data_IF_367245520736
#
_entry.id   IF_367245520736
#
_cell.length_a   1.000
_cell.length_b   1.000
_cell.length_c   1.000
_cell.angle_alpha   90.00
_cell.angle_beta   90.00
_cell.angle_gamma   90.00
#
_symmetry.space_group_name_H-M   'P 1'
#
loop_
_entity.id
_entity.type
_entity.pdbx_description
1 polymer ?
#
# COMPACT_ATOMS: atom_id res chain seq x y z
N UNK A 1 -12.68 -13.05 4.08
CA UNK A 1 -11.25 -11.78 3.20
C UNK A 1 -12.37 -11.23 2.66
N UNK A 2 -11.77 -9.59 2.00
CA UNK A 2 -12.17 -8.47 1.51
C UNK A 2 -13.32 -8.30 0.79
N UNK A 3 -13.66 -9.27 -0.30
CA UNK A 3 -15.04 -9.54 -0.75
C UNK A 3 -16.11 -9.59 0.46
N UNK A 4 -15.84 -10.76 1.45
CA UNK A 4 -16.92 -10.91 1.95
C UNK A 4 -17.13 -9.72 2.86
N UNK A 5 -16.41 -8.93 2.92
CA UNK A 5 -16.25 -7.78 4.17
C UNK A 5 -17.25 -6.69 3.22
N UNK A 6 -17.01 -6.47 1.49
CA UNK A 6 -17.48 -5.73 0.64
C UNK A 6 -19.25 -6.25 0.92
N UNK A 7 -19.60 -7.31 1.06
CA UNK A 7 -20.62 -7.18 0.93
C UNK A 7 -22.06 -7.27 2.16
N UNK A 8 -20.85 -6.44 3.42
CA UNK A 8 -21.49 -6.05 4.45
C UNK A 8 -21.22 -4.61 5.00
N UNK A 9 -20.15 -4.20 3.93
CA UNK A 9 -19.97 -2.55 4.26
C UNK A 9 -21.56 -1.79 3.82
N UNK A 10 -21.49 -0.94 4.46
CA UNK A 10 -22.76 0.09 4.53
C UNK A 10 -22.95 1.56 3.35
N UNK A 11 -21.47 1.77 3.38
CA UNK A 11 -21.27 2.68 2.51
C UNK A 11 -19.49 2.90 2.58
N UNK A 12 -18.73 2.49 3.09
CA UNK A 12 -17.26 2.19 3.24
C UNK A 12 -16.90 1.19 3.62
N UNK A 13 -15.70 0.41 2.94
CA UNK A 13 -15.03 -0.04 3.10
C UNK A 13 -13.34 -0.02 3.14
N UNK A 14 -12.48 0.21 4.22
CA UNK A 14 -11.36 0.33 4.15
C UNK A 14 -10.47 -0.54 4.25
N UNK A 15 -9.52 -0.88 3.09
CA UNK A 15 -8.62 -1.97 3.42
C UNK A 15 -7.15 -1.30 3.59
N UNK A 16 -6.53 -2.37 4.50
CA UNK A 16 -5.41 -1.97 4.81
C UNK A 16 -4.41 -2.61 4.27
N UNK A 17 -3.43 -1.93 3.03
CA UNK A 17 -3.01 -2.20 2.34
C UNK A 17 -3.91 -3.29 1.13
N UNK A 18 -2.90 -4.01 0.16
CA UNK A 18 -3.47 -4.65 -1.13
C UNK A 18 -2.27 -5.49 -1.35
N UNK A 19 -2.47 -6.33 -2.49
CA UNK A 19 -2.15 -7.24 -3.21
C UNK A 19 -0.30 -6.49 -3.66
N UNK A 20 -0.69 -5.63 -4.53
CA UNK A 20 0.61 -4.98 -4.95
C UNK A 20 1.81 -4.71 -3.57
N UNK A 21 1.32 -4.75 -2.70
CA UNK A 21 2.39 -3.95 -1.71
C UNK A 21 2.67 -5.57 -1.02
N UNK A 22 1.98 -6.74 -1.31
CA UNK A 22 2.40 -7.91 -0.74
C UNK A 22 2.86 -8.35 -1.96
N UNK A 23 2.73 -8.24 -3.15
CA UNK A 23 3.69 -8.74 -4.16
C UNK A 23 5.16 -8.03 -4.43
N UNK A 24 5.10 -6.91 -3.89
CA UNK A 24 6.43 -5.96 -3.56
C UNK A 24 7.47 -6.65 -2.38
N UNK A 25 6.53 -7.22 -1.05
CA UNK A 25 7.28 -7.30 0.02
C UNK A 25 7.86 -8.95 -0.50
N UNK A 26 6.99 -9.72 -1.48
CA UNK A 26 7.53 -11.34 -2.01
C UNK A 26 8.85 -11.49 -3.05
N UNK A 27 8.89 -9.94 -3.73
CA UNK A 27 9.89 -10.01 -4.52
C UNK A 27 11.04 -9.01 -3.46
N UNK A 28 10.88 -8.41 -3.02
CA UNK A 28 12.09 -7.86 -1.99
C UNK A 28 12.63 -9.45 -1.06
N UNK A 29 11.85 -10.41 -0.82
CA UNK A 29 12.37 -10.83 0.69
C UNK A 29 12.72 -12.39 -0.06
N UNK A 30 12.15 -13.11 -1.16
CA UNK A 30 12.51 -13.83 -2.21
C UNK A 30 12.83 -13.95 -3.64
N UNK A 31 13.11 -12.38 -4.15
CA UNK A 31 13.43 -12.38 -5.31
C UNK A 31 12.48 -12.87 -6.05
N UNK A 32 11.27 -13.04 -5.95
CA UNK A 32 9.82 -13.22 -6.92
C UNK A 32 8.90 -13.85 -6.34
N UNK A 33 7.83 -13.25 -7.03
CA UNK A 33 6.35 -13.58 -6.43
C UNK A 33 5.39 -14.60 -7.36
N UNK A 34 4.53 -15.87 -6.62
CA UNK A 34 3.96 -16.65 -7.26
C UNK A 34 3.22 -16.12 -8.62
N UNK A 35 2.81 -16.59 -9.41
CA UNK A 35 2.35 -16.55 -10.40
C UNK A 35 0.88 -15.66 -9.94
N UNK A 36 -0.40 -16.22 -9.40
CA UNK A 36 -1.38 -15.72 -8.69
C UNK A 36 -1.00 -14.19 -7.95
N UNK A 37 -0.28 -14.17 -7.06
CA UNK A 37 -0.18 -13.22 -6.59
C UNK A 37 0.19 -11.59 -7.40
N UNK A 38 0.95 -12.21 -8.45
CA UNK A 38 0.75 -10.86 -10.29
C UNK A 38 -0.58 -10.44 -10.45
N UNK A 39 -1.29 -11.82 -10.64
CA UNK A 39 -2.75 -11.32 -11.07
C UNK A 39 -3.39 -10.62 -10.07
N UNK A 40 -3.47 -11.59 -8.79
CA UNK A 40 -3.69 -10.49 -7.78
C UNK A 40 -3.39 -9.29 -7.42
N UNK A 41 -2.44 -9.03 -7.83
CA UNK A 41 -1.61 -7.50 -7.77
C UNK A 41 -2.05 -6.47 -9.04
N UNK A 42 -2.22 -7.21 -9.77
CA UNK A 42 -2.66 -6.76 -11.69
C UNK A 42 -3.87 -6.21 -11.40
N UNK A 43 -4.93 -6.70 -10.66
CA UNK A 43 -6.66 -6.05 -11.09
C UNK A 43 -6.82 -5.21 -9.56
N UNK A 44 -5.66 -4.83 -8.99
CA UNK A 44 -6.04 -3.68 -7.51
C UNK A 44 -5.89 -2.48 -8.26
N UNK A 45 -5.55 -2.46 -9.82
CA UNK A 45 -5.30 -1.06 -10.27
C UNK A 45 -7.20 -0.73 -10.52
N UNK A 46 -7.81 -1.56 -10.59
CA UNK A 46 -9.38 -1.52 -10.66
C UNK A 46 -10.10 -1.60 -9.62
N UNK A 47 -9.47 -1.92 -8.85
CA UNK A 47 -10.14 -2.70 -7.42
C UNK A 47 -10.47 -1.44 -6.62
N UNK A 48 -10.16 -0.57 -6.38
CA UNK A 48 -9.87 0.28 -5.53
C UNK A 48 -10.71 1.97 -5.90
N UNK A 49 -11.14 2.48 -5.50
CA UNK A 49 -12.14 3.88 -5.98
C UNK A 49 -11.07 5.03 -5.39
N UNK A 50 -10.30 4.97 -4.25
CA UNK A 50 -9.63 5.79 -3.61
C UNK A 50 -8.37 5.00 -3.06
N UNK A 51 -7.19 5.55 -3.39
CA UNK A 51 -6.03 5.04 -2.76
C UNK A 51 -5.10 6.24 -2.16
N UNK A 52 -4.61 6.56 -0.58
CA UNK A 52 -3.98 6.97 -0.02
C UNK A 52 -2.95 6.31 0.44
N UNK A 53 -1.81 7.50 -0.03
CA UNK A 53 -0.19 6.64 1.09
C UNK A 53 -0.16 7.62 1.97
N UNK A 54 -0.02 7.30 3.03
CA UNK A 54 0.74 8.05 4.20
C UNK A 54 2.07 8.32 4.10
N UNK A 55 2.38 9.69 4.10
CA UNK A 55 3.72 10.23 3.80
C UNK A 55 4.60 9.76 5.00
N UNK A 56 5.82 9.75 4.72
CA UNK A 56 6.97 9.00 5.90
C UNK A 56 7.58 10.26 6.81
N UNK A 57 6.49 11.46 6.58
CA UNK A 57 6.69 12.62 6.90
C UNK A 57 7.05 12.29 9.13
N UNK A 58 5.89 11.51 9.36
CA UNK A 58 5.67 11.28 10.53
C UNK A 58 7.10 10.60 11.13
N UNK A 59 7.83 11.08 12.16
CA UNK A 59 9.56 10.75 12.99
C UNK A 59 9.50 8.99 13.15
N UNK A 60 10.42 8.62 12.82
CA UNK A 60 11.03 7.09 12.23
C UNK A 60 11.24 6.53 14.23
N UNK A 61 9.82 5.62 14.84
CA UNK A 61 10.61 5.09 16.07
C UNK A 61 10.76 3.44 15.51
N UNK A 62 11.70 3.12 16.29
CA UNK A 62 12.28 1.80 15.97
C UNK A 62 11.76 1.15 17.76
N UNK A 63 10.79 0.21 16.85
CA UNK A 63 9.57 -0.64 18.19
C UNK A 63 10.10 -1.66 18.08
N UNK A 64 11.29 -2.41 17.00
CA UNK A 64 12.18 -4.60 17.12
C UNK A 64 11.55 -4.67 16.13
N UNK A 65 10.32 -4.94 15.17
CA UNK A 65 9.71 -4.76 14.34
C UNK A 65 9.78 -4.11 12.63
N UNK A 66 10.09 -3.12 12.98
CA UNK A 66 10.07 -2.40 12.11
C UNK A 66 11.77 -2.39 11.40
N UNK A 67 11.82 -2.32 9.99
CA UNK A 67 12.88 -2.35 9.19
C UNK A 67 13.80 -1.04 9.50
N UNK A 68 14.50 -0.51 8.43
CA UNK A 68 15.57 0.76 9.10
C UNK A 68 14.44 2.04 8.76
N UNK A 69 14.83 3.41 8.91
CA UNK A 69 14.20 4.50 8.33
C UNK A 69 15.13 4.03 6.88
N UNK A 70 16.03 4.23 6.26
CA UNK A 70 16.33 4.31 5.14
C UNK A 70 15.71 3.36 4.06
N UNK A 71 14.98 2.18 4.99
CA UNK A 71 14.23 0.79 4.18
C UNK A 71 12.55 1.92 3.64
N UNK A 72 12.27 2.55 4.83
CA UNK A 72 11.38 2.95 4.96
C UNK A 72 10.78 3.82 3.61
N UNK A 73 11.95 5.14 3.38
CA UNK A 73 12.21 5.92 2.20
C UNK A 73 12.27 5.23 1.03
N UNK A 74 12.98 3.97 0.72
CA UNK A 74 12.86 3.59 -0.40
C UNK A 74 11.68 2.16 -0.14
N UNK A 75 11.37 1.87 0.41
CA UNK A 75 9.77 1.19 0.09
C UNK A 75 8.96 2.55 -0.39
N UNK A 76 8.51 3.57 0.39
CA UNK A 76 8.00 4.42 0.04
C UNK A 76 7.89 4.83 -2.11
N UNK A 77 9.22 5.14 -2.51
CA UNK A 77 9.91 5.62 -3.65
C UNK A 77 8.88 4.43 -4.25
N UNK A 78 9.28 3.18 -4.13
CA UNK A 78 9.12 1.87 -5.14
C UNK A 78 7.52 2.06 -5.05
N UNK A 79 7.30 2.31 -4.31
CA UNK A 79 5.50 2.10 -4.48
C UNK A 79 4.32 3.68 -5.01
N UNK A 80 5.40 4.44 -5.16
CA UNK A 80 5.00 5.48 -5.80
C UNK A 80 5.23 5.47 -7.04
N UNK A 81 6.42 5.29 -7.56
CA UNK A 81 6.78 4.21 -8.65
C UNK A 81 5.60 3.32 -9.32
N UNK A 82 5.50 2.14 -8.59
CA UNK A 82 4.62 1.14 -9.08
C UNK A 82 3.07 1.83 -9.48
N UNK A 83 2.23 2.76 -8.26
CA UNK A 83 1.41 3.28 -8.80
C UNK A 83 1.26 4.15 -9.90
N UNK A 84 2.38 5.20 -9.91
CA UNK A 84 2.37 5.74 -11.07
C UNK A 84 2.53 4.92 -12.46
N UNK A 85 3.17 3.94 -12.67
CA UNK A 85 3.62 2.90 -13.70
C UNK A 85 2.38 2.43 -14.00
N UNK A 86 1.53 2.33 -13.30
CA UNK A 86 0.24 1.63 -13.21
C UNK A 86 -0.93 2.88 -13.83
N UNK A 87 -0.51 3.87 -13.58
CA UNK A 87 -1.69 4.92 -13.64
C UNK A 87 -2.29 4.54 -12.78
N UNK A 88 -2.39 4.78 -11.14
CA UNK A 88 -3.16 4.24 -10.42
C UNK A 88 -2.99 5.88 -9.72
N UNK A 89 -4.33 6.63 -9.80
CA UNK A 89 -4.40 7.80 -8.77
C UNK A 89 -4.21 7.71 -7.41
N UNK A 90 -3.78 8.35 -6.33
CA UNK A 90 -3.49 8.30 -5.11
C UNK A 90 -3.59 10.00 -4.02
N UNK A 91 -4.47 9.96 -2.84
CA UNK A 91 -4.11 11.06 -2.45
C UNK A 91 -2.73 10.83 -1.38
N UNK A 92 -1.62 11.79 -1.42
CA UNK A 92 -0.92 11.78 -0.41
C UNK A 92 -1.60 12.30 1.14
N UNK A 93 -1.17 11.46 2.16
CA UNK A 93 -1.51 12.22 3.30
C UNK A 93 0.08 12.50 3.83
N UNK A 94 -0.07 14.08 4.61
CA UNK A 94 1.12 14.34 5.25
C UNK A 94 0.76 15.34 5.69
N UNK A 95 1.62 16.05 6.91
CA UNK A 95 1.24 17.04 7.79
C UNK A 95 1.21 15.97 9.59
N UNK A 96 0.50 16.78 10.31
CA UNK A 96 -0.04 16.11 12.12
C UNK A 96 -1.20 15.55 11.35
N UNK A 97 -2.10 14.73 12.60
CA UNK A 97 -3.25 14.14 12.17
C UNK A 97 -4.25 15.17 11.75
N UNK A 98 -4.28 16.36 12.19
CA UNK A 98 -5.20 17.15 11.73
C UNK A 98 -5.08 17.39 10.39
N UNK A 99 -3.95 17.78 9.76
CA UNK A 99 -3.71 17.93 8.24
C UNK A 99 -4.36 16.69 7.15
N UNK A 100 -4.66 15.32 7.55
CA UNK A 100 -4.92 14.26 7.19
C UNK A 100 -6.51 13.88 6.88
N UNK A 101 -7.25 14.75 7.50
CA UNK A 101 -8.70 14.36 8.29
C UNK A 101 -9.67 15.31 6.71
#
# INVERSE_FOLDING_TARGET
MEDAAALQAHRFLFIDTNAMTTMFFSHYYNRNSLPALRELAAVCRSRYHHVFVCDDDIPFEQDGWRDSKVWRGRMQGMILYDLAVRGIEYKLLSGSLDDRI
#
